data_IF_078681375439
#
_entry.id   IF_078681375439
#
_cell.length_a   1.000
_cell.length_b   1.000
_cell.length_c   1.000
_cell.angle_alpha   90.00
_cell.angle_beta   90.00
_cell.angle_gamma   90.00
#
_symmetry.space_group_name_H-M   'P 1'
#
loop_
_entity.id
_entity.type
_entity.pdbx_description
1 polymer ?
#
# COMPACT_ATOMS: atom_id res chain seq x y z
N UNK A 1 16.95 77.16 -17.82
CA UNK A 1 17.13 75.45 -18.37
C UNK A 1 16.31 74.73 -18.83
N UNK A 2 15.88 74.80 -20.22
CA UNK A 2 15.17 73.77 -20.67
C UNK A 2 15.55 72.10 -20.52
N UNK A 3 14.46 71.45 -19.69
CA UNK A 3 14.83 70.20 -19.28
C UNK A 3 14.31 69.84 -20.55
N UNK A 4 15.35 68.41 -20.82
CA UNK A 4 15.14 68.08 -22.68
C UNK A 4 14.14 66.79 -22.16
N UNK A 5 12.86 66.73 -22.94
CA UNK A 5 11.69 66.37 -22.42
C UNK A 5 12.26 64.36 -22.93
N UNK A 6 13.20 64.42 -23.85
CA UNK A 6 13.89 63.25 -23.99
C UNK A 6 14.09 61.98 -23.15
N UNK A 7 14.95 62.64 -21.83
CA UNK A 7 15.70 62.21 -21.27
C UNK A 7 14.49 61.02 -20.06
N UNK A 8 12.67 61.97 -20.41
CA UNK A 8 11.73 61.09 -19.57
C UNK A 8 11.51 59.28 -20.46
N UNK A 9 11.32 60.18 -20.95
CA UNK A 9 11.07 58.79 -22.50
C UNK A 9 12.15 57.46 -21.89
N UNK A 10 13.23 57.72 -21.93
CA UNK A 10 14.22 56.77 -21.66
C UNK A 10 14.09 56.06 -20.17
N UNK A 11 13.62 57.00 -19.61
CA UNK A 11 13.70 56.26 -18.30
C UNK A 11 12.41 55.46 -17.83
N UNK A 12 11.36 55.89 -18.38
CA UNK A 12 10.09 54.88 -18.75
C UNK A 12 10.63 53.21 -19.51
N UNK A 13 11.32 53.51 -20.74
CA UNK A 13 11.41 52.35 -21.29
C UNK A 13 12.74 51.35 -20.39
N UNK A 14 13.08 51.89 -19.93
CA UNK A 14 14.35 51.13 -18.88
C UNK A 14 13.86 50.72 -17.49
N UNK A 15 12.78 50.88 -17.12
CA UNK A 15 11.39 50.75 -15.95
C UNK A 15 10.74 49.45 -16.38
N UNK A 16 10.24 49.10 -17.69
CA UNK A 16 9.31 48.04 -18.25
C UNK A 16 11.01 47.33 -19.22
N UNK A 17 12.10 47.30 -19.70
CA UNK A 17 12.97 46.44 -19.66
C UNK A 17 13.23 45.92 -18.49
N UNK A 18 13.62 46.18 -17.43
CA UNK A 18 14.06 45.62 -15.93
C UNK A 18 13.03 45.30 -15.42
N UNK A 19 11.49 45.03 -15.90
CA UNK A 19 10.66 44.23 -15.25
C UNK A 19 10.77 42.83 -16.15
N UNK A 20 10.67 43.19 -17.64
CA UNK A 20 10.52 42.04 -18.43
C UNK A 20 11.78 41.22 -18.13
N UNK A 21 12.77 41.60 -18.02
CA UNK A 21 14.00 40.65 -17.74
C UNK A 21 13.89 39.99 -15.98
N UNK A 22 13.24 40.53 -15.04
CA UNK A 22 13.24 39.79 -14.31
C UNK A 22 12.14 38.90 -13.76
N UNK A 23 11.25 38.90 -14.60
CA UNK A 23 10.13 38.20 -15.15
C UNK A 23 10.54 36.69 -15.49
N UNK A 24 11.33 37.22 -16.76
CA UNK A 24 12.01 35.72 -17.77
C UNK A 24 13.33 35.37 -16.64
N UNK A 25 13.75 36.10 -16.07
CA UNK A 25 14.73 35.30 -14.75
C UNK A 25 13.82 34.54 -14.17
N UNK A 26 12.66 35.09 -13.34
CA UNK A 26 11.86 34.13 -12.51
C UNK A 26 11.89 33.25 -13.09
N UNK A 27 10.81 33.38 -14.57
CA UNK A 27 10.01 31.83 -14.76
C UNK A 27 11.36 31.10 -15.42
N UNK A 28 12.84 31.63 -16.04
CA UNK A 28 13.32 30.90 -15.89
C UNK A 28 14.21 29.73 -14.99
N UNK A 29 14.50 30.33 -13.27
CA UNK A 29 14.57 29.75 -12.25
C UNK A 29 13.82 28.64 -12.18
N UNK A 30 12.17 29.19 -11.79
CA UNK A 30 11.27 28.64 -11.39
C UNK A 30 11.11 27.02 -12.68
N UNK A 31 11.36 27.30 -14.34
CA UNK A 31 11.27 26.76 -14.70
C UNK A 31 12.22 24.89 -14.33
N UNK A 32 13.74 25.56 -14.07
CA UNK A 32 14.93 24.81 -13.71
C UNK A 32 14.56 24.04 -12.40
N UNK A 33 13.70 24.86 -10.97
CA UNK A 33 13.56 24.14 -10.37
C UNK A 33 12.30 23.27 -10.49
N UNK A 34 11.36 23.52 -11.39
CA UNK A 34 10.75 22.46 -11.81
C UNK A 34 10.90 21.32 -12.64
N UNK A 35 12.27 21.80 -13.05
CA UNK A 35 13.11 20.43 -13.78
C UNK A 35 13.99 19.39 -13.02
N UNK A 36 14.33 20.15 -11.83
CA UNK A 36 15.10 18.81 -10.97
C UNK A 36 14.01 18.87 -10.33
N UNK A 37 13.29 19.27 -10.00
CA UNK A 37 11.62 18.22 -8.91
C UNK A 37 11.46 17.21 -9.95
N UNK A 38 10.75 17.60 -11.14
CA UNK A 38 10.32 16.24 -11.88
C UNK A 38 11.70 14.95 -12.06
N UNK A 39 12.81 15.56 -12.23
CA UNK A 39 13.65 14.75 -12.19
C UNK A 39 13.81 13.80 -10.52
N UNK A 40 13.55 14.52 -9.95
CA UNK A 40 13.76 13.57 -8.55
C UNK A 40 12.77 12.62 -8.61
N UNK A 41 11.63 13.27 -8.64
CA UNK A 41 9.97 12.53 -8.91
C UNK A 41 10.40 11.32 -9.50
N UNK A 42 11.26 11.33 -10.90
CA UNK A 42 11.21 9.94 -12.07
C UNK A 42 12.04 9.28 -10.97
N UNK A 43 13.28 9.72 -10.43
CA UNK A 43 13.92 8.59 -9.99
C UNK A 43 13.40 7.91 -8.67
N UNK A 44 12.65 8.61 -8.00
CA UNK A 44 12.24 8.25 -6.64
C UNK A 44 10.82 7.14 -7.11
N UNK A 45 10.79 7.42 -8.16
CA UNK A 45 9.55 6.00 -8.46
C UNK A 45 8.65 6.36 -7.80
N UNK A 46 7.89 7.24 -7.39
CA UNK A 46 6.67 7.22 -6.42
C UNK A 46 5.65 5.83 -6.96
N UNK A 47 5.55 5.20 -6.34
CA UNK A 47 4.63 4.19 -6.70
C UNK A 47 3.80 4.60 -6.27
N UNK A 48 2.65 5.41 -6.81
CA UNK A 48 1.03 5.92 -6.67
C UNK A 48 0.29 4.67 -6.70
N UNK A 49 1.01 3.86 -5.85
CA UNK A 49 -0.65 2.82 -5.64
C UNK A 49 -1.79 3.58 -5.13
N UNK A 50 -2.09 3.27 -6.62
CA UNK A 50 -3.85 3.86 -6.67
C UNK A 50 -4.31 5.21 -6.50
N UNK A 51 -4.83 5.83 -7.13
CA UNK A 51 -5.94 7.34 -6.90
C UNK A 51 -6.92 6.88 -5.67
N UNK A 52 -6.75 5.60 -5.27
CA UNK A 52 -7.74 5.59 -4.12
C UNK A 52 -7.47 6.08 -2.88
N UNK A 53 -6.10 6.93 -2.70
CA UNK A 53 -6.03 6.91 -1.18
C UNK A 53 -6.55 8.24 -1.13
N UNK A 54 -6.81 9.14 -1.55
CA UNK A 54 -7.84 10.51 -1.16
C UNK A 54 -8.97 10.09 -1.60
N UNK A 55 -9.96 9.79 -2.16
CA UNK A 55 -11.25 9.23 -2.15
C UNK A 55 -11.49 7.97 -1.22
N UNK A 56 -12.55 8.91 -0.06
CA UNK A 56 -13.01 7.63 0.92
C UNK A 56 -12.21 6.10 1.69
N UNK A 57 -11.52 6.58 2.51
CA UNK A 57 -10.42 6.08 3.45
C UNK A 57 -12.01 5.37 4.55
N UNK A 58 -12.96 6.82 4.91
CA UNK A 58 -13.73 6.25 5.51
C UNK A 58 -15.41 5.26 5.42
N UNK A 59 -15.48 4.63 4.42
CA UNK A 59 -16.21 3.79 3.14
C UNK A 59 -15.68 2.24 4.10
N UNK A 60 -17.08 1.02 4.26
CA UNK A 60 -16.72 -0.59 4.43
C UNK A 60 -15.78 -0.82 3.03
N UNK A 61 -14.88 -1.42 3.67
CA UNK A 61 -13.98 -2.53 2.92
C UNK A 61 -14.09 -3.85 2.79
N UNK A 62 -13.98 -4.74 2.10
CA UNK A 62 -14.05 -6.06 2.41
C UNK A 62 -12.42 -6.86 2.36
N UNK A 63 -11.63 -7.06 3.04
CA UNK A 63 -10.87 -7.53 3.63
C UNK A 63 -10.99 -8.75 3.75
N UNK A 64 -9.58 -9.94 2.69
CA UNK A 64 -9.16 -11.09 3.29
C UNK A 64 -7.94 -11.29 3.68
N UNK A 65 -7.75 -11.80 4.61
CA UNK A 65 -6.57 -12.01 5.58
C UNK A 65 -6.13 -13.59 4.96
N UNK A 66 -4.71 -13.52 4.20
CA UNK A 66 -3.92 -14.74 3.96
C UNK A 66 -3.18 -14.91 4.84
N UNK A 67 -3.17 -16.17 5.87
CA UNK A 67 -2.49 -16.23 7.08
C UNK A 67 -1.38 -17.53 6.28
N UNK A 68 0.49 -17.42 6.40
CA UNK A 68 0.26 -18.69 6.13
C UNK A 68 0.74 -19.15 7.63
N UNK A 69 0.44 -21.03 6.99
CA UNK A 69 0.24 -21.50 8.79
C UNK A 69 1.44 -22.84 8.47
N UNK A 70 2.35 -22.48 7.82
CA UNK A 70 3.47 -23.53 7.79
C UNK A 70 4.32 -23.89 9.53
N UNK A 71 5.07 -24.51 9.32
CA UNK A 71 5.31 -25.17 10.84
C UNK A 71 6.75 -23.97 11.06
N UNK A 72 7.10 -23.46 9.84
CA UNK A 72 8.32 -22.31 10.18
C UNK A 72 8.10 -20.99 10.81
N UNK A 73 6.51 -21.11 11.03
CA UNK A 73 5.54 -19.73 11.94
C UNK A 73 5.51 -20.34 13.27
N UNK A 74 5.83 -21.59 13.63
CA UNK A 74 6.38 -21.73 14.91
C UNK A 74 7.73 -20.79 15.81
N UNK A 75 8.73 -20.57 14.64
CA UNK A 75 10.03 -20.04 15.23
C UNK A 75 9.79 -18.64 15.76
N UNK A 76 10.30 -18.63 17.09
CA UNK A 76 10.47 -17.94 18.21
C UNK A 76 11.08 -17.20 18.02
N UNK A 77 10.77 -15.49 17.79
CA UNK A 77 11.57 -13.87 18.31
C UNK A 77 11.38 -13.99 19.39
N UNK A 78 12.53 -14.06 20.14
CA UNK A 78 12.13 -13.91 21.76
C UNK A 78 11.35 -14.57 22.76
N UNK A 79 9.77 -14.16 23.13
CA UNK A 79 8.87 -14.61 24.11
C UNK A 79 7.83 -15.07 23.26
N UNK A 80 7.59 -14.31 21.62
CA UNK A 80 7.03 -14.91 20.94
C UNK A 80 6.76 -15.67 19.57
N UNK A 81 6.02 -16.35 18.96
CA UNK A 81 5.88 -17.31 17.46
C UNK A 81 5.87 -15.89 16.71
N UNK A 82 6.20 -15.89 15.15
CA UNK A 82 5.78 -15.33 14.41
C UNK A 82 4.30 -15.46 14.13
N UNK A 83 3.80 -16.76 14.47
CA UNK A 83 1.94 -16.88 14.48
C UNK A 83 1.31 -15.91 15.57
N UNK A 84 2.04 -15.73 16.60
CA UNK A 84 1.24 -15.00 17.34
C UNK A 84 1.62 -13.24 16.89
N UNK A 85 2.48 -13.18 16.58
CA UNK A 85 2.52 -11.71 15.64
C UNK A 85 1.24 -11.36 14.74
N UNK A 86 1.79 -12.83 13.80
CA UNK A 86 0.21 -12.32 13.34
C UNK A 86 -0.96 -12.17 13.55
N UNK A 87 -1.43 -12.86 14.49
CA UNK A 87 -2.70 -12.67 15.15
C UNK A 87 -3.19 -10.92 15.96
N UNK A 88 -1.31 -10.67 16.50
CA UNK A 88 -1.68 -9.32 17.30
C UNK A 88 -2.09 -8.06 15.75
N UNK A 89 -1.10 -8.25 15.08
CA UNK A 89 -1.04 -7.82 13.65
C UNK A 89 -2.55 -7.70 12.91
N UNK A 90 -2.98 -8.78 12.88
CA UNK A 90 -4.52 -9.16 12.31
C UNK A 90 -5.53 -9.16 12.90
N UNK A 91 -5.37 -8.68 14.38
CA UNK A 91 -6.55 -8.53 15.28
C UNK A 91 -6.62 -7.14 15.22
N UNK A 92 -5.48 -5.91 15.84
CA UNK A 92 -5.01 -4.66 15.77
C UNK A 92 -5.46 -4.23 14.14
N UNK A 93 -5.49 -4.75 12.92
CA UNK A 93 -5.75 -4.25 11.68
C UNK A 93 -7.52 -4.59 11.63
N UNK A 94 -8.60 -5.27 11.87
CA UNK A 94 -9.67 -6.16 12.28
C UNK A 94 -10.30 -4.46 12.53
N UNK A 95 -9.75 -4.14 14.07
CA UNK A 95 -10.27 -3.34 15.09
C UNK A 95 -10.47 -1.65 14.13
N UNK A 96 -9.44 -1.64 13.17
CA UNK A 96 -8.85 -0.53 12.37
C UNK A 96 -10.39 0.01 11.60
N UNK A 97 -10.91 -1.05 10.84
CA UNK A 97 -11.93 -1.52 9.69
C UNK A 97 -13.14 -0.62 10.34
N UNK A 98 -13.30 0.20 9.16
CA UNK A 98 -14.76 0.92 9.04
C UNK A 98 -16.00 0.01 9.43
N UNK A 99 -17.32 0.19 10.35
CA UNK A 99 -18.24 -0.81 10.27
C UNK A 99 -18.72 -0.77 8.82
N UNK A 100 -19.30 -2.13 8.87
CA UNK A 100 -19.74 -2.62 7.93
C UNK A 100 -18.89 -3.08 6.81
N UNK A 101 -17.48 -2.94 7.30
CA UNK A 101 -16.34 -4.30 5.99
C UNK A 101 -16.88 -5.65 6.44
N UNK A 102 -16.50 -6.14 5.10
CA UNK A 102 -16.61 -8.26 5.17
C UNK A 102 -14.61 -8.52 5.84
N UNK A 103 -14.74 -9.24 6.54
CA UNK A 103 -13.73 -9.76 7.29
C UNK A 103 -13.70 -11.39 6.79
N UNK A 104 -12.63 -11.80 5.93
CA UNK A 104 -12.23 -12.91 5.31
C UNK A 104 -11.20 -13.45 5.94
N UNK A 105 -11.09 -14.79 7.01
CA UNK A 105 -9.18 -15.14 7.43
C UNK A 105 -9.78 -16.97 5.89
N UNK A 106 -8.56 -16.55 5.97
CA UNK A 106 -7.81 -17.65 4.82
C UNK A 106 -6.41 -17.94 5.74
N UNK A 107 -6.36 -19.26 5.41
CA UNK A 107 -4.88 -20.21 6.01
C UNK A 107 -4.70 -21.04 5.29
N UNK A 108 -3.52 -21.61 5.31
CA UNK A 108 -3.12 -22.86 4.13
C UNK A 108 -3.21 -24.18 4.93
N UNK A 109 -4.19 -24.23 5.51
CA UNK A 109 -4.17 -25.75 5.95
C UNK A 109 -5.40 -26.27 5.42
N UNK A 110 -6.41 -25.30 4.64
CA UNK A 110 -7.08 -25.56 3.82
C UNK A 110 -8.74 -25.40 4.41
N UNK A 111 -8.55 -24.65 5.18
CA UNK A 111 -9.83 -24.13 6.25
C UNK A 111 -10.90 -23.76 4.85
N UNK A 112 -11.94 -23.69 4.80
CA UNK A 112 -12.95 -22.81 3.74
C UNK A 112 -12.58 -21.35 3.74
N UNK A 113 -12.79 -21.02 2.49
CA UNK A 113 -12.51 -19.38 2.09
C UNK A 113 -14.20 -18.94 2.37
N UNK A 114 -14.05 -18.15 2.77
CA UNK A 114 -15.83 -17.20 3.40
C UNK A 114 -15.03 -15.88 3.85
N UNK A 115 -16.45 -15.34 4.06
CA UNK A 115 -16.48 -14.33 4.59
C UNK A 115 -16.64 -14.50 6.25
N UNK A 116 -16.12 -14.33 7.44
CA UNK A 116 -16.81 -13.84 8.55
C UNK A 116 -18.16 -13.52 8.74
N UNK A 117 -18.87 -14.00 9.52
CA UNK A 117 -20.79 -13.31 9.87
C UNK A 117 -20.31 -12.22 10.70
N UNK A 118 -19.31 -11.73 11.06
CA UNK A 118 -19.01 -10.55 12.23
C UNK A 118 -17.34 -10.48 12.23
N UNK A 119 -17.21 -9.28 12.68
CA UNK A 119 -15.30 -8.81 13.20
C UNK A 119 -14.82 -9.53 14.65
N UNK A 120 -15.96 -10.26 15.50
CA UNK A 120 -15.88 -11.17 16.17
C UNK A 120 -15.35 -12.54 16.08
N UNK A 121 -16.41 -12.65 15.14
CA UNK A 121 -16.13 -14.33 14.68
C UNK A 121 -15.15 -13.95 13.70
N UNK A 122 -14.33 -13.63 12.51
CA UNK A 122 -13.38 -13.15 12.31
C UNK A 122 -12.09 -13.12 13.16
N UNK A 123 -12.05 -12.20 14.64
CA UNK A 123 -10.88 -12.46 15.32
C UNK A 123 -10.72 -13.43 15.79
N UNK A 124 -11.83 -14.72 16.05
CA UNK A 124 -11.99 -15.77 16.93
C UNK A 124 -11.60 -17.08 16.46
N UNK A 125 -11.92 -16.93 14.65
CA UNK A 125 -11.02 -17.62 13.46
C UNK A 125 -9.60 -17.38 13.71
N UNK A 126 -9.12 -16.30 13.91
CA UNK A 126 -7.78 -15.89 13.73
C UNK A 126 -6.83 -16.32 15.19
N UNK A 127 -7.20 -16.47 16.10
CA UNK A 127 -7.02 -16.69 17.15
C UNK A 127 -6.72 -18.14 17.26
N UNK A 128 -7.67 -19.23 16.40
CA UNK A 128 -7.74 -20.65 16.36
C UNK A 128 -7.05 -21.42 15.16
N UNK A 129 -6.53 -20.38 14.45
CA UNK A 129 -5.28 -20.66 13.96
C UNK A 129 -4.10 -21.51 14.14
N UNK A 130 -3.83 -22.66 13.92
CA UNK A 130 -2.40 -23.44 14.17
C UNK A 130 -1.40 -23.43 13.26
N UNK A 131 -0.38 -23.52 13.73
CA UNK A 131 0.79 -23.98 12.76
C UNK A 131 0.86 -25.10 12.47
N UNK A 132 0.14 -25.85 11.06
CA UNK A 132 0.06 -26.78 10.56
C UNK A 132 1.09 -27.07 9.23
N UNK A 133 1.20 -28.34 8.98
CA UNK A 133 1.84 -29.01 7.88
C UNK A 133 0.95 -28.34 6.85
N UNK A 134 1.06 -26.84 5.74
CA UNK A 134 -0.02 -26.64 4.60
C UNK A 134 -0.54 -27.78 3.66
N UNK A 135 -1.40 -27.93 3.06
CA UNK A 135 -2.52 -28.58 2.19
C UNK A 135 -2.71 -28.03 1.42
N UNK A 136 -2.50 -26.36 1.50
CA UNK A 136 -2.94 -25.42 0.29
C UNK A 136 -1.99 -24.77 -0.24
N UNK A 137 -0.99 -24.43 -1.22
CA UNK A 137 0.11 -23.18 -1.44
C UNK A 137 -0.10 -22.06 -1.05
N UNK A 138 0.51 -21.39 -0.25
CA UNK A 138 0.61 -20.08 -0.25
C UNK A 138 -0.22 -19.05 -1.66
N UNK A 139 0.24 -19.34 -3.17
CA UNK A 139 -0.35 -19.26 -3.62
C UNK A 139 -1.50 -19.02 -4.70
N UNK A 140 -2.40 -20.58 -3.92
CA UNK A 140 -3.54 -21.13 -4.36
C UNK A 140 -4.27 -20.34 -3.26
N UNK A 141 -3.59 -20.39 -1.71
CA UNK A 141 -4.56 -19.50 -0.68
C UNK A 141 -5.10 -18.01 -1.18
N UNK A 142 -4.17 -17.23 -1.44
CA UNK A 142 -3.82 -15.88 -2.09
C UNK A 142 -5.25 -15.95 -3.75
N UNK A 143 -4.81 -17.05 -4.38
CA UNK A 143 -6.03 -16.89 -5.35
C UNK A 143 -7.91 -17.36 -5.49
N UNK A 144 -7.77 -17.64 -4.23
CA UNK A 144 -9.00 -18.17 -3.65
C UNK A 144 -9.40 -16.80 -2.91
N UNK A 145 -8.67 -16.52 -2.07
CA UNK A 145 -8.89 -14.98 -1.41
C UNK A 145 -9.20 -13.95 -2.25
N UNK A 146 -8.48 -13.72 -3.11
CA UNK A 146 -8.99 -12.68 -4.43
C UNK A 146 -10.23 -13.24 -5.37
N UNK A 147 -10.34 -14.13 -5.53
CA UNK A 147 -12.14 -15.01 -6.24
C UNK A 147 -12.87 -14.26 -4.63
N UNK A 148 -12.88 -14.86 -3.57
CA UNK A 148 -13.76 -14.35 -2.93
C UNK A 148 -14.12 -12.87 -2.23
N UNK A 149 -12.50 -12.26 -2.49
CA UNK A 149 -12.97 -10.35 -2.78
C UNK A 149 -13.58 -9.90 -3.93
N UNK A 150 -13.59 -10.48 -4.91
CA UNK A 150 -13.82 -10.38 -6.47
C UNK A 150 -15.41 -10.37 -6.09
N UNK A 151 -16.12 -11.46 -5.40
CA UNK A 151 -17.40 -11.61 -5.36
C UNK A 151 -18.33 -10.85 -4.26
N UNK A 152 -17.75 -9.82 -3.63
CA UNK A 152 -17.89 -8.99 -2.71
C UNK A 152 -18.70 -7.82 -3.56
N UNK A 153 -19.39 -7.51 -3.09
CA UNK A 153 -19.85 -5.97 -3.72
C UNK A 153 -19.84 -4.34 -3.42
N UNK A 154 -18.55 -5.15 -2.41
CA UNK A 154 -17.83 -4.10 -1.84
C UNK A 154 -16.91 -3.02 -2.76
N UNK A 155 -17.27 -1.91 -3.06
CA UNK A 155 -15.89 -1.34 -3.94
C UNK A 155 -14.58 -1.13 -3.80
N UNK A 156 -14.15 -1.36 -2.20
CA UNK A 156 -13.19 -0.97 -1.74
C UNK A 156 -12.41 -2.79 -0.77
N UNK A 157 -11.40 -3.25 -1.83
CA UNK A 157 -11.13 -4.52 -1.81
C UNK A 157 -9.58 -4.40 -1.52
N UNK A 158 -9.16 -5.36 -0.33
CA UNK A 158 -8.05 -5.40 0.28
C UNK A 158 -7.77 -7.04 0.46
N UNK A 159 -6.52 -7.29 0.10
CA UNK A 159 -5.59 -8.55 0.45
C UNK A 159 -4.70 -8.16 0.99
N UNK A 160 -4.55 -9.04 2.33
CA UNK A 160 -3.09 -9.18 2.98
C UNK A 160 -2.79 -10.28 3.56
N UNK A 161 -1.71 -10.38 2.93
CA UNK A 161 -0.64 -11.58 2.85
C UNK A 161 -0.01 -11.74 4.22
N UNK A 162 0.08 -12.61 5.26
CA UNK A 162 1.09 -12.42 6.38
C UNK A 162 1.91 -14.03 6.04
N UNK A 163 3.38 -13.55 6.06
CA UNK A 163 4.08 -14.40 5.73
C UNK A 163 5.59 -14.34 6.17
N UNK A 164 6.91 -15.32 6.01
CA UNK A 164 7.74 -15.01 6.47
C UNK A 164 8.50 -14.50 5.08
N UNK A 165 8.17 -14.51 3.91
CA UNK A 165 8.65 -14.00 2.85
C UNK A 165 9.83 -15.43 2.56
N UNK A 166 10.16 -16.44 3.37
CA UNK A 166 10.87 -17.51 3.13
C UNK A 166 10.59 -17.81 0.94
N UNK A 167 12.16 -18.33 0.70
CA UNK A 167 12.10 -18.57 -1.12
C UNK A 167 10.99 -19.60 -1.12
N UNK A 168 10.71 -20.68 0.13
CA UNK A 168 9.50 -21.85 -0.08
C UNK A 168 8.18 -20.90 -0.26
N UNK A 169 7.74 -20.21 -0.02
CA UNK A 169 6.90 -19.57 0.58
C UNK A 169 5.98 -18.64 -0.41
N UNK A 170 7.39 -18.46 -1.45
CA UNK A 170 6.86 -16.80 -2.28
C UNK A 170 7.84 -17.31 -3.87
N UNK A 171 6.53 -16.78 -4.75
CA UNK A 171 6.73 -16.82 -6.22
C UNK A 171 7.04 -15.98 -6.66
N UNK A 172 7.96 -15.36 -7.01
CA UNK A 172 7.92 -14.15 -7.98
C UNK A 172 7.22 -13.48 -8.48
N UNK A 173 6.62 -14.20 -9.41
CA UNK A 173 5.28 -14.57 -10.57
C UNK A 173 4.54 -13.59 -9.91
N UNK A 174 3.51 -13.90 -8.96
CA UNK A 174 2.51 -13.31 -8.33
C UNK A 174 2.48 -12.02 -8.34
N UNK A 175 3.74 -11.44 -8.19
CA UNK A 175 3.98 -9.94 -7.49
C UNK A 175 3.74 -9.10 -8.89
N UNK A 176 4.25 -9.47 -9.91
CA UNK A 176 4.45 -9.28 -10.96
C UNK A 176 3.32 -9.00 -12.11
N UNK A 177 2.59 -9.98 -12.23
CA UNK A 177 1.19 -9.90 -12.90
C UNK A 177 -0.22 -9.56 -12.16
N UNK A 178 0.09 -9.13 -10.87
CA UNK A 178 -1.27 -8.80 -10.26
C UNK A 178 -1.92 -7.74 -10.32
N UNK A 179 -1.16 -6.45 -10.54
CA UNK A 179 -2.00 -5.22 -10.78
C UNK A 179 -2.66 -5.67 -12.17
N UNK A 180 -1.80 -6.55 -13.22
CA UNK A 180 -3.00 -6.41 -14.50
C UNK A 180 -3.89 -7.46 -14.79
N UNK A 181 -3.73 -8.48 -13.18
CA UNK A 181 -5.03 -9.86 -13.48
C UNK A 181 -6.23 -9.12 -12.68
N UNK A 182 -5.87 -8.44 -11.25
CA UNK A 182 -6.79 -7.93 -10.38
C UNK A 182 -6.60 -6.52 -10.16
N UNK A 183 -7.09 -5.10 -10.80
CA UNK A 183 -6.85 -3.75 -11.13
C UNK A 183 -7.53 -3.10 -10.11
N UNK A 184 -8.87 -3.56 -9.31
CA UNK A 184 -9.48 -3.23 -8.22
C UNK A 184 -9.25 -3.66 -7.19
N UNK A 185 -7.85 -4.83 -6.69
CA UNK A 185 -7.75 -5.41 -5.70
C UNK A 185 -6.13 -4.50 -5.16
N UNK A 186 -5.94 -4.57 -3.83
CA UNK A 186 -4.95 -3.77 -3.25
C UNK A 186 -4.06 -5.21 -2.50
N UNK A 187 -3.16 -5.80 -3.26
CA UNK A 187 -2.31 -6.76 -2.18
C UNK A 187 -1.54 -6.25 -1.88
N UNK A 188 -1.39 -6.27 -0.14
CA UNK A 188 -0.63 -6.26 0.93
C UNK A 188 0.44 -7.08 1.26
N UNK A 189 1.46 -7.64 0.74
CA UNK A 189 2.57 -8.47 2.51
C UNK A 189 3.12 -7.85 3.26
N UNK A 190 2.56 -8.71 4.54
CA UNK A 190 2.80 -8.19 5.44
C UNK A 190 4.51 -9.54 6.33
N UNK A 191 5.15 -8.81 5.94
CA UNK A 191 6.72 -9.52 6.52
C UNK A 191 6.47 -9.92 8.14
N UNK A 192 6.71 -11.21 8.53
CA UNK A 192 6.59 -11.49 9.97
C UNK A 192 7.81 -12.36 10.02
N UNK A 193 8.65 -11.92 9.52
CA UNK A 193 10.40 -12.44 9.75
C UNK A 193 11.05 -11.23 10.88
N UNK A 194 10.95 -9.81 9.83
CA UNK A 194 11.93 -8.90 10.17
C UNK A 194 11.69 -8.49 11.44
N UNK A 195 11.95 -9.40 12.75
CA UNK A 195 12.91 -8.27 13.58
C UNK A 195 13.89 -7.10 13.09
N UNK A 196 13.69 -6.35 13.38
CA UNK A 196 15.13 -5.46 12.87
C UNK A 196 16.44 -5.94 13.39
N UNK A 197 17.70 -6.35 12.93
CA UNK A 197 18.92 -6.74 13.61
C UNK A 197 19.05 -5.97 14.49
N UNK A 198 19.12 -6.26 15.86
CA UNK A 198 20.05 -6.10 16.95
C UNK A 198 21.52 -5.81 16.89
N UNK A 199 21.87 -4.31 16.56
CA UNK A 199 23.06 -4.46 16.45
C UNK A 199 23.60 -4.83 18.00
#
# INVERSE_FOLDING_TARGET
>A
PHAFPALRFLQLRARESRRRLRLQHLLLLLVRIAAVCLLVLALARPVLRGAGWLADREGPVAVACVVDTAPRMLLRQGNRTRLDEVRDLAAALFAKLPRGSSIAVVDTSGGGVAFAPSRAAATDRLRRLDAEAPTVTLPTAIADAARLLESSPLARRELYVFTDLSRGAWEQSLARDWDVAHPDLSLLFIDVSATAPQN
#
